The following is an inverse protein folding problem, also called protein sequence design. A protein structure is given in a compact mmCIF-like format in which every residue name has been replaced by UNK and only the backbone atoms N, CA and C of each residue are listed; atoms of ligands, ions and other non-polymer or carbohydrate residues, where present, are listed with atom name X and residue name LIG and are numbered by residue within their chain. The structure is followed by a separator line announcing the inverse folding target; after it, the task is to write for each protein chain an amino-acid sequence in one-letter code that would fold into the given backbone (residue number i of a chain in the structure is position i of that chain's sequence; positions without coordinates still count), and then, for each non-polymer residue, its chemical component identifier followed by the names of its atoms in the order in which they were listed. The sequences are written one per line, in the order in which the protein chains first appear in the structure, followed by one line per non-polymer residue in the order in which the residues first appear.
data_IF_575538214202
#
_entry.id   IF_575538214202
#
_cell.length_a   1.000
_cell.length_b   1.000
_cell.length_c   1.000
_cell.angle_alpha   90.00
_cell.angle_beta   90.00
_cell.angle_gamma   90.00
#
_symmetry.space_group_name_H-M   'P 1'
#
loop_
_entity.id
_entity.type
_entity.pdbx_description
1 polymer ?
#
# COMPACT_ATOMS: atom_id res chain seq x y z
N UNK A 1 -25.58 34.39 28.53
CA UNK A 1 -25.13 34.98 27.62
C UNK A 1 -23.68 35.43 28.63
N UNK A 2 -22.50 34.58 28.11
CA UNK A 2 -21.26 34.95 27.74
C UNK A 2 -20.45 34.34 26.41
N UNK A 3 -20.37 34.38 25.55
CA UNK A 3 -19.34 33.75 24.28
C UNK A 3 -17.92 34.41 24.65
N UNK A 4 -17.08 33.62 24.90
CA UNK A 4 -15.88 34.04 25.44
C UNK A 4 -15.24 32.68 24.23
N UNK A 5 -14.73 33.80 23.44
CA UNK A 5 -14.09 33.06 21.81
C UNK A 5 -12.52 32.78 22.48
N UNK A 6 -12.50 31.68 22.32
CA UNK A 6 -10.80 30.95 22.70
C UNK A 6 -10.66 31.15 21.11
N UNK A 7 -9.23 31.19 20.87
CA UNK A 7 -8.11 30.76 19.71
C UNK A 7 -8.65 29.59 18.56
N UNK A 8 -9.56 29.69 17.88
CA UNK A 8 -9.43 28.55 17.30
C UNK A 8 -8.38 28.25 16.16
N UNK A 9 -7.36 28.65 16.29
CA UNK A 9 -6.13 28.67 15.67
C UNK A 9 -5.11 27.34 15.86
N UNK A 10 -4.67 27.10 17.03
CA UNK A 10 -3.78 26.02 17.44
C UNK A 10 -3.94 24.48 17.12
N UNK A 11 -5.75 24.26 17.24
CA UNK A 11 -5.89 22.82 17.32
C UNK A 11 -5.47 22.33 15.78
N UNK A 12 -5.45 23.18 14.30
CA UNK A 12 -5.64 22.75 12.89
C UNK A 12 -3.71 22.63 13.22
N UNK A 13 -2.78 23.18 13.94
CA UNK A 13 -1.27 22.75 13.60
C UNK A 13 -1.11 21.61 14.33
N UNK A 14 -1.53 21.04 15.47
CA UNK A 14 -1.20 19.87 15.98
C UNK A 14 -1.91 18.87 14.84
N UNK A 15 -3.24 19.07 14.52
CA UNK A 15 -4.03 17.69 13.23
C UNK A 15 -3.04 17.78 12.25
N UNK A 16 -2.15 18.46 11.80
CA UNK A 16 -1.08 17.90 10.80
C UNK A 16 -0.09 16.99 11.08
N UNK A 17 0.42 16.75 12.34
CA UNK A 17 1.83 16.23 12.62
C UNK A 17 1.46 15.23 13.11
N UNK A 18 0.36 15.21 13.86
CA UNK A 18 0.00 13.74 14.17
C UNK A 18 0.18 12.79 12.73
N UNK A 19 0.95 11.83 12.60
CA UNK A 19 0.77 10.89 11.38
C UNK A 19 0.07 10.18 12.15
N UNK A 20 -1.36 10.08 12.20
CA UNK A 20 -2.41 8.80 12.17
C UNK A 20 -2.34 7.84 11.49
N UNK A 21 -1.12 7.83 10.79
CA UNK A 21 -0.93 6.20 9.98
C UNK A 21 -1.55 5.42 11.00
N UNK A 22 -2.89 4.90 10.56
CA UNK A 22 -3.15 3.61 12.06
C UNK A 22 -2.69 3.06 11.54
N UNK A 23 -2.34 1.91 12.39
CA UNK A 23 -1.13 0.64 12.04
C UNK A 23 -1.98 -0.05 11.25
N UNK A 24 -1.39 -0.08 10.06
CA UNK A 24 -1.44 -0.77 8.71
C UNK A 24 -1.01 -2.19 9.56
N UNK A 25 -1.79 -2.86 9.46
CA UNK A 25 -1.23 -4.23 9.47
C UNK A 25 -1.18 -4.77 7.83
N UNK A 26 0.18 -5.10 8.04
CA UNK A 26 0.46 -5.39 6.51
C UNK A 26 -0.10 -6.59 6.51
N UNK A 27 -1.01 -6.70 5.31
CA UNK A 27 -1.84 -8.05 4.78
C UNK A 27 -0.48 -8.79 4.19
N UNK A 28 0.59 -8.68 3.82
CA UNK A 28 1.63 -9.68 3.49
C UNK A 28 2.59 -9.69 5.00
N UNK A 29 3.00 -11.43 5.34
CA UNK A 29 3.51 -11.38 5.58
C UNK A 29 5.10 -11.05 6.07
N UNK A 30 5.89 -10.06 7.04
CA UNK A 30 6.89 -9.42 6.82
C UNK A 30 8.15 -10.56 6.14
N UNK A 31 7.84 -11.80 6.99
CA UNK A 31 8.94 -12.58 7.20
C UNK A 31 9.15 -13.22 5.63
N UNK A 32 8.36 -13.57 5.11
CA UNK A 32 8.08 -13.93 3.44
C UNK A 32 8.23 -13.10 2.46
N UNK A 33 7.86 -11.64 2.81
CA UNK A 33 8.90 -10.77 1.80
C UNK A 33 10.20 -10.76 1.68
N UNK A 34 10.69 -10.65 3.48
CA UNK A 34 12.02 -10.67 3.57
C UNK A 34 12.36 -11.66 2.95
N UNK A 35 12.21 -13.40 3.53
CA UNK A 35 12.37 -14.54 2.27
C UNK A 35 12.50 -14.12 0.86
N UNK A 36 12.21 -13.79 0.05
CA UNK A 36 11.82 -13.28 -1.10
C UNK A 36 12.86 -12.16 -1.57
N UNK A 37 12.79 -11.46 -0.79
CA UNK A 37 13.60 -10.52 -1.09
C UNK A 37 15.32 -10.93 -0.95
N UNK A 38 15.63 -11.88 0.26
CA UNK A 38 16.77 -12.51 0.31
C UNK A 38 17.03 -13.44 -0.85
N UNK A 39 15.95 -14.12 -1.48
CA UNK A 39 16.34 -14.92 -2.08
C UNK A 39 16.45 -14.63 -3.96
N UNK A 40 16.26 -13.19 -4.00
CA UNK A 40 16.59 -12.26 -4.64
C UNK A 40 17.84 -11.50 -4.62
N UNK A 41 19.02 -12.02 -4.03
CA UNK A 41 19.64 -11.19 -3.71
C UNK A 41 19.95 -10.44 -2.72
N UNK A 42 18.98 -10.09 -1.72
CA UNK A 42 19.52 -9.44 -0.75
C UNK A 42 19.91 -9.61 0.35
N UNK A 43 21.64 -9.32 0.99
CA UNK A 43 21.93 -10.15 1.91
C UNK A 43 21.36 -9.47 3.36
N UNK A 44 20.95 -8.95 3.49
CA UNK A 44 20.41 -8.21 5.08
C UNK A 44 19.11 -7.44 3.95
N UNK A 45 18.40 -7.55 5.31
CA UNK A 45 17.11 -6.49 5.34
C UNK A 45 16.93 -6.03 6.53
N UNK A 46 16.99 -4.88 7.04
CA UNK A 46 16.32 -4.09 7.89
C UNK A 46 14.62 -4.15 8.24
N UNK A 47 14.64 -3.82 9.67
CA UNK A 47 13.40 -3.81 9.96
C UNK A 47 12.26 -2.90 9.06
N UNK A 48 12.79 -1.76 8.64
CA UNK A 48 12.25 -0.18 8.28
C UNK A 48 12.20 -0.76 6.92
N UNK A 49 13.34 -1.27 6.31
CA UNK A 49 13.37 -1.78 5.18
C UNK A 49 12.66 -3.04 4.96
N UNK A 50 12.27 -3.90 5.50
CA UNK A 50 11.39 -4.67 5.34
C UNK A 50 10.02 -4.24 5.86
N UNK A 51 9.94 -3.22 6.50
CA UNK A 51 8.12 -2.38 6.29
C UNK A 51 7.86 -1.55 5.06
N UNK A 52 8.80 -1.00 4.86
CA UNK A 52 8.50 -0.65 3.42
C UNK A 52 8.64 -1.14 1.98
N UNK A 53 9.66 -2.35 2.22
CA UNK A 53 9.20 -3.26 0.74
C UNK A 53 7.37 -4.20 0.98
N UNK A 54 7.66 -4.40 2.19
CA UNK A 54 5.91 -4.64 2.06
C UNK A 54 4.63 -3.83 1.65
N UNK A 55 4.78 -2.22 1.75
CA UNK A 55 4.57 -1.43 1.11
C UNK A 55 4.06 -1.43 0.25
N UNK A 56 5.67 -1.40 -0.40
CA UNK A 56 5.58 -1.26 -1.82
C UNK A 56 5.31 -2.49 -2.94
N UNK A 57 5.12 -3.91 -2.48
CA UNK A 57 4.61 -5.28 -2.61
C UNK A 57 3.07 -4.55 -2.68
N UNK A 58 2.65 -4.13 -1.70
CA UNK A 58 1.06 -4.36 -1.96
C UNK A 58 0.48 -2.99 -2.67
N UNK A 59 1.57 -2.10 -2.77
CA UNK A 59 1.05 -0.55 -4.20
C UNK A 59 0.95 -1.32 -5.12
N UNK A 60 2.28 -2.46 -5.54
CA UNK A 60 2.71 -2.94 -6.81
C UNK A 60 1.28 -3.99 -6.98
N UNK A 61 0.70 -5.02 -6.11
CA UNK A 61 -0.42 -5.58 -6.54
C UNK A 61 -1.83 -5.34 -6.65
N UNK A 62 -1.94 -3.79 -5.98
CA UNK A 62 -2.96 -3.15 -6.26
C UNK A 62 -3.16 -3.03 -7.45
N UNK A 63 -1.94 -1.96 -7.69
CA UNK A 63 -1.55 -1.56 -9.39
C UNK A 63 -1.95 -2.85 -10.26
N UNK A 64 -1.39 -3.89 -10.37
CA UNK A 64 -1.37 -4.57 -11.08
C UNK A 64 -3.01 -5.38 -10.97
N UNK A 65 -3.12 -5.72 -10.16
CA UNK A 65 -4.72 -6.02 -10.28
C UNK A 65 -5.92 -4.91 -10.49
N UNK A 66 -5.53 -3.55 -10.68
CA UNK A 66 -6.54 -2.52 -11.10
C UNK A 66 -6.30 -2.73 -12.71
N UNK A 67 -5.62 -3.00 -13.35
CA UNK A 67 -5.06 -3.32 -14.59
C UNK A 67 -5.47 -4.47 -15.40
N UNK A 68 -4.83 -5.33 -14.76
CA UNK A 68 -5.79 -6.51 -14.94
C UNK A 68 -7.02 -6.62 -15.15
N UNK A 69 -7.80 -6.22 -13.93
CA UNK A 69 -9.65 -5.83 -14.10
C UNK A 69 -9.95 -5.42 -15.15
N UNK A 70 -8.99 -4.23 -15.75
CA UNK A 70 -9.32 -3.39 -17.10
C UNK A 70 -9.29 -4.06 -18.39
N UNK A 71 -8.63 -5.17 -18.14
CA UNK A 71 -8.62 -6.50 -19.28
C UNK A 71 -9.68 -7.41 -18.98
N UNK A 72 -9.62 -7.75 -18.12
CA UNK A 72 -10.79 -8.86 -17.70
C UNK A 72 -12.69 -8.21 -18.26
N UNK A 73 -12.46 -6.98 -17.64
CA UNK A 73 -13.72 -6.11 -18.02
C UNK A 73 -14.01 -5.74 -19.50
N UNK A 74 -12.78 -5.33 -20.02
CA UNK A 74 -12.99 -5.12 -21.64
C UNK A 74 -13.34 -6.72 -22.32
N UNK A 75 -12.55 -8.09 -21.82
CA UNK A 75 -12.93 -9.38 -22.52
C UNK A 75 -14.31 -9.44 -22.03
N UNK A 76 -15.52 -9.22 -21.25
CA UNK A 76 -16.54 -8.67 -20.50
C UNK A 76 -16.68 -10.35 -19.46
N UNK A 77 -15.46 -10.29 -18.88
CA UNK A 77 -15.20 -11.50 -18.00
C UNK A 77 -15.46 -10.78 -16.46
N UNK A 78 -15.67 -11.23 -15.40
CA UNK A 78 -15.92 -10.62 -13.74
C UNK A 78 -14.29 -11.58 -13.34
N UNK A 79 -14.10 -12.63 -13.63
CA UNK A 79 -12.87 -13.28 -12.90
C UNK A 79 -11.84 -12.81 -14.18
N UNK A 80 -10.68 -11.95 -12.82
CA UNK A 80 -9.30 -11.89 -13.74
C UNK A 80 -8.67 -13.69 -13.72
N UNK A 81 -7.91 -13.68 -15.12
CA UNK A 81 -7.31 -14.72 -15.79
C UNK A 81 -5.60 -14.51 -15.62
N UNK A 82 -5.08 -15.46 -15.71
CA UNK A 82 -3.53 -15.45 -16.18
C UNK A 82 -3.16 -14.51 -17.11
N UNK A 83 -3.92 -14.64 -18.23
CA UNK A 83 -3.75 -13.59 -19.35
C UNK A 83 -3.93 -11.80 -19.34
N UNK A 84 -4.84 -11.73 -18.18
CA UNK A 84 -5.08 -10.40 -17.94
C UNK A 84 -3.78 -9.52 -16.88
N UNK A 85 -3.32 -10.39 -16.33
CA UNK A 85 -2.31 -10.54 -15.28
C UNK A 85 -0.85 -10.33 -16.09
N UNK A 86 -0.68 -11.19 -17.05
CA UNK A 86 0.70 -11.10 -17.56
C UNK A 86 0.73 -9.98 -18.73
N UNK A 87 -0.56 -9.48 -19.28
CA UNK A 87 -1.00 -8.17 -20.10
C UNK A 87 -0.62 -7.35 -18.53
N UNK A 88 -1.11 -7.07 -17.91
CA UNK A 88 -0.65 -6.14 -16.53
C UNK A 88 0.08 -5.72 -16.80
N UNK A 89 1.43 -6.88 -16.11
CA UNK A 89 2.42 -6.89 -16.18
C UNK A 89 3.23 -6.17 -16.98
N UNK A 90 3.21 -6.33 -18.37
CA UNK A 90 3.55 -5.86 -19.30
C UNK A 90 3.00 -4.03 -19.84
N UNK A 91 2.25 -3.73 -19.05
CA UNK A 91 1.26 -2.22 -19.13
C UNK A 91 2.49 -1.32 -18.93
#
# INVERSE_FOLDING_TARGET
MLFGEGPRGIYKYYLKHYCFEGIKVADLPIAAVVRIAKQSGAERVGSDGAAALVAKAEDYIAGLVKEANKFALHAGRKTIKEEDIALAAKS
#
